data_IF_482677156153
#
_entry.id   IF_482677156153
#
_cell.length_a   1.000
_cell.length_b   1.000
_cell.length_c   1.000
_cell.angle_alpha   90.00
_cell.angle_beta   90.00
_cell.angle_gamma   90.00
#
_symmetry.space_group_name_H-M   'P 1'
#
loop_
_entity.id
_entity.type
_entity.pdbx_description
1 polymer ?
#
# COMPACT_ATOMS: atom_id res chain seq x y z
N UNK A 1 8.33 -0.19 -74.17
CA UNK A 1 7.94 -0.46 -72.50
C UNK A 1 8.82 -0.07 -71.30
N UNK A 2 7.76 0.75 -70.60
CA UNK A 2 7.45 1.88 -69.96
C UNK A 2 8.25 2.94 -68.57
N UNK A 3 8.90 3.74 -69.20
CA UNK A 3 10.39 4.27 -67.93
C UNK A 3 9.32 4.73 -66.90
N UNK A 4 7.94 4.87 -67.08
CA UNK A 4 6.76 4.89 -66.00
C UNK A 4 6.62 4.23 -64.96
N UNK A 5 6.50 2.82 -65.75
CA UNK A 5 6.48 1.61 -64.64
C UNK A 5 7.56 1.30 -63.60
N UNK A 6 8.81 1.68 -63.58
CA UNK A 6 9.65 1.56 -62.91
C UNK A 6 9.86 3.05 -62.56
N UNK A 7 9.31 4.32 -62.03
CA UNK A 7 9.04 4.79 -61.47
C UNK A 7 7.74 5.04 -60.95
N UNK A 8 7.04 4.50 -61.08
CA UNK A 8 6.05 4.37 -59.87
C UNK A 8 6.53 3.00 -59.42
N UNK A 9 7.03 1.94 -59.74
CA UNK A 9 7.53 1.03 -58.32
C UNK A 9 8.59 1.40 -57.71
N UNK A 10 9.58 2.35 -58.24
CA UNK A 10 10.29 2.88 -56.75
C UNK A 10 9.91 3.97 -56.37
N UNK A 11 9.36 4.71 -56.69
CA UNK A 11 8.32 5.45 -55.49
C UNK A 11 7.11 4.90 -54.87
N UNK A 12 6.44 3.59 -55.14
CA UNK A 12 6.82 3.33 -54.06
C UNK A 12 7.10 1.84 -53.00
N UNK A 13 8.14 1.95 -53.89
CA UNK A 13 9.12 1.55 -52.70
C UNK A 13 9.84 2.68 -51.58
N UNK A 14 9.73 3.41 -51.90
CA UNK A 14 10.00 4.88 -50.84
C UNK A 14 9.01 4.98 -49.94
N UNK A 15 7.81 4.60 -50.54
CA UNK A 15 6.46 5.13 -49.75
C UNK A 15 6.35 3.87 -48.30
N UNK A 16 7.12 2.40 -48.77
CA UNK A 16 7.10 1.44 -47.43
C UNK A 16 8.20 1.93 -46.58
N UNK A 17 8.87 2.78 -46.69
CA UNK A 17 10.14 3.06 -45.88
C UNK A 17 9.59 4.19 -44.66
N UNK A 18 8.68 4.71 -44.68
CA UNK A 18 7.88 5.88 -44.06
C UNK A 18 6.86 4.95 -43.15
N UNK A 19 7.01 4.45 -41.97
CA UNK A 19 5.93 3.48 -41.52
C UNK A 19 6.43 2.81 -40.01
N UNK A 20 8.04 3.31 -39.70
CA UNK A 20 8.31 3.69 -38.42
C UNK A 20 8.41 4.85 -38.08
N UNK A 21 7.30 5.78 -37.97
CA UNK A 21 6.72 6.51 -37.03
C UNK A 21 7.35 5.80 -35.36
N UNK A 22 8.68 5.94 -34.93
CA UNK A 22 9.12 6.30 -33.56
C UNK A 22 8.16 7.20 -33.47
N UNK A 23 6.94 6.12 -32.68
CA UNK A 23 5.80 7.30 -32.43
C UNK A 23 6.30 8.06 -31.06
N UNK A 24 6.44 9.22 -31.26
CA UNK A 24 6.95 10.11 -30.49
C UNK A 24 6.42 10.25 -29.02
N UNK A 25 7.02 9.26 -27.90
CA UNK A 25 5.94 8.90 -26.81
C UNK A 25 5.66 10.46 -26.30
N UNK A 26 4.25 10.55 -26.29
CA UNK A 26 3.73 12.02 -25.63
C UNK A 26 3.21 11.31 -24.29
N UNK A 27 2.95 12.39 -23.89
CA UNK A 27 2.58 12.21 -22.19
C UNK A 27 1.20 11.30 -22.15
N UNK A 28 0.33 11.26 -23.46
CA UNK A 28 -0.93 11.27 -23.29
C UNK A 28 -0.95 9.90 -23.40
N UNK A 29 0.04 9.43 -24.21
CA UNK A 29 0.17 7.68 -24.50
C UNK A 29 1.43 7.26 -23.50
N UNK A 30 1.41 7.58 -22.51
CA UNK A 30 2.57 6.81 -21.71
C UNK A 30 1.48 5.57 -21.03
N UNK A 31 2.57 4.64 -21.31
CA UNK A 31 1.88 3.37 -21.23
C UNK A 31 1.53 2.63 -19.17
N UNK A 32 2.18 3.72 -18.38
CA UNK A 32 1.76 3.23 -16.90
C UNK A 32 1.01 3.86 -16.69
N UNK A 33 0.17 5.39 -17.31
CA UNK A 33 -0.38 6.20 -16.73
C UNK A 33 -1.60 5.48 -16.56
N UNK A 34 -2.66 4.85 -17.76
CA UNK A 34 -3.92 4.46 -16.83
C UNK A 34 -3.45 3.62 -15.58
N UNK A 35 -2.33 2.63 -15.54
CA UNK A 35 -2.51 1.87 -14.15
C UNK A 35 -1.98 3.00 -13.06
N UNK A 36 -1.74 3.81 -13.34
CA UNK A 36 -1.18 4.28 -11.96
C UNK A 36 -2.52 5.65 -11.91
N UNK A 37 -3.00 5.87 -12.58
CA UNK A 37 -4.01 6.71 -12.49
C UNK A 37 -5.30 6.03 -12.12
N UNK A 38 -5.42 4.44 -12.21
CA UNK A 38 -6.34 3.86 -11.31
C UNK A 38 -5.82 3.55 -10.25
N UNK A 39 -5.17 3.30 -9.95
CA UNK A 39 -4.25 3.07 -8.70
C UNK A 39 -4.38 3.99 -7.48
N UNK A 40 -4.38 5.71 -8.06
CA UNK A 40 -4.53 7.08 -7.05
C UNK A 40 -5.70 6.93 -6.88
N UNK A 41 -6.42 7.13 -8.30
CA UNK A 41 -7.86 7.03 -7.98
C UNK A 41 -8.34 6.10 -6.68
N UNK A 42 -7.96 4.75 -6.85
CA UNK A 42 -8.62 3.74 -5.75
C UNK A 42 -8.20 4.76 -3.97
N UNK A 43 -6.61 4.84 -3.92
CA UNK A 43 -6.06 5.33 -2.89
C UNK A 43 -7.07 6.65 -2.64
N UNK A 44 -7.13 7.25 -3.42
CA UNK A 44 -8.01 8.86 -2.67
C UNK A 44 -9.73 8.55 -2.71
N UNK A 45 -10.03 7.03 -3.07
CA UNK A 45 -11.45 6.42 -3.17
C UNK A 45 -12.01 7.75 -1.83
N UNK A 46 -12.20 7.96 -0.48
CA UNK A 46 -12.34 8.50 0.78
C UNK A 46 -12.17 10.00 0.77
N UNK A 47 -11.21 10.36 0.20
CA UNK A 47 -10.62 12.14 0.30
C UNK A 47 -11.09 12.89 -1.04
N UNK A 48 -12.24 13.65 -0.68
CA UNK A 48 -12.95 14.72 -2.03
C UNK A 48 -11.53 15.49 -2.58
N UNK A 49 -10.63 16.07 -1.39
CA UNK A 49 -9.33 17.22 -2.00
C UNK A 49 -8.71 16.30 -2.84
N UNK A 50 -8.01 15.35 -2.66
CA UNK A 50 -7.08 14.47 -2.55
C UNK A 50 -7.46 13.69 -4.34
N UNK A 51 -8.89 13.43 -4.78
CA UNK A 51 -9.83 13.41 -5.77
C UNK A 51 -9.36 14.71 -5.96
N UNK A 52 -10.25 15.65 -6.17
CA UNK A 52 -9.68 16.99 -6.77
C UNK A 52 -8.17 17.31 -7.36
N UNK A 53 -6.94 17.04 -6.22
CA UNK A 53 -5.69 17.49 -6.55
C UNK A 53 -5.40 16.06 -7.54
N UNK A 54 -5.68 14.89 -7.87
CA UNK A 54 -5.32 13.96 -8.76
C UNK A 54 -6.18 14.35 -9.69
N UNK A 55 -7.33 14.70 -9.83
CA UNK A 55 -8.26 14.96 -11.28
C UNK A 55 -7.40 16.30 -11.95
N UNK A 56 -6.58 17.07 -11.23
CA UNK A 56 -6.31 18.33 -12.08
C UNK A 56 -4.51 18.31 -12.51
N UNK A 57 -3.84 17.40 -11.80
CA UNK A 57 -2.88 16.86 -11.57
C UNK A 57 -2.51 15.42 -13.21
N UNK A 58 -3.42 14.69 -13.16
CA UNK A 58 -3.67 13.91 -14.05
C UNK A 58 -4.17 14.44 -15.46
N UNK A 59 -4.78 15.66 -15.20
CA UNK A 59 -5.16 16.17 -16.34
C UNK A 59 -3.97 17.13 -17.15
N UNK A 60 -3.00 17.98 -15.95
CA UNK A 60 -1.88 18.42 -16.70
C UNK A 60 -0.85 17.14 -17.00
N UNK A 61 -0.53 16.39 -16.69
CA UNK A 61 0.27 15.01 -17.37
C UNK A 61 0.10 14.92 -18.90
N UNK A 62 -0.73 14.97 -18.88
CA UNK A 62 -1.20 14.45 -20.45
C UNK A 62 -1.16 15.62 -21.44
N UNK A 63 -1.50 16.87 -20.68
CA UNK A 63 -0.81 18.23 -21.62
C UNK A 63 0.17 18.94 -21.68
N UNK A 64 1.10 18.23 -20.53
CA UNK A 64 2.70 18.14 -20.22
C UNK A 64 3.78 18.37 -21.29
N UNK A 65 4.32 19.10 -22.03
CA UNK A 65 5.53 18.33 -23.02
C UNK A 65 6.91 17.88 -21.97
N UNK A 66 7.24 17.03 -22.57
CA UNK A 66 7.98 15.88 -21.98
C UNK A 66 9.47 16.82 -21.71
N UNK A 67 9.84 16.89 -20.49
CA UNK A 67 11.50 17.33 -20.22
C UNK A 67 12.09 16.77 -19.21
N UNK A 68 13.51 17.38 -19.35
CA UNK A 68 14.36 16.36 -18.45
C UNK A 68 14.19 17.45 -17.20
N UNK A 69 14.26 16.79 -15.88
CA UNK A 69 14.11 17.01 -14.56
C UNK A 69 15.52 16.81 -13.80
N UNK A 70 15.90 17.80 -12.66
CA UNK A 70 17.02 17.33 -11.62
C UNK A 70 16.23 16.06 -10.89
N UNK A 71 17.26 15.78 -9.74
CA UNK A 71 16.61 15.03 -8.79
C UNK A 71 15.87 15.75 -7.50
N UNK A 72 16.18 17.00 -7.63
CA UNK A 72 15.72 17.82 -6.71
C UNK A 72 13.49 17.90 -7.12
N UNK A 73 13.55 18.29 -8.29
CA UNK A 73 11.92 18.16 -9.02
C UNK A 73 11.56 16.83 -8.77
N UNK A 74 12.43 16.26 -9.02
CA UNK A 74 11.72 14.17 -8.93
C UNK A 74 11.60 13.48 -7.69
N UNK A 75 12.58 14.92 -6.61
CA UNK A 75 12.63 14.16 -5.12
C UNK A 75 11.96 12.51 -5.27
N UNK A 76 11.32 11.53 -4.52
CA UNK A 76 11.28 10.26 -4.69
C UNK A 76 11.10 9.57 -5.60
N UNK A 77 10.99 9.90 -7.09
CA UNK A 77 11.53 9.46 -8.19
C UNK A 77 12.40 9.93 -9.30
N UNK A 78 13.69 10.14 -8.34
CA UNK A 78 14.70 10.79 -9.14
C UNK A 78 15.47 9.83 -9.77
N UNK A 79 15.31 8.23 -9.45
CA UNK A 79 15.51 7.37 -10.36
C UNK A 79 15.10 7.47 -12.09
N UNK A 80 14.22 8.63 -12.00
CA UNK A 80 14.03 9.18 -13.62
C UNK A 80 14.70 10.38 -14.28
N UNK A 81 15.48 10.81 -12.83
CA UNK A 81 16.01 12.29 -12.99
C UNK A 81 16.78 12.25 -14.65
N UNK A 82 16.94 13.53 -15.79
CA UNK A 82 17.76 12.92 -16.38
C UNK A 82 16.68 12.83 -17.92
N UNK A 83 16.02 12.23 -17.66
CA UNK A 83 15.11 11.42 -18.71
C UNK A 83 13.85 12.10 -19.05
N UNK A 84 13.63 12.92 -20.37
CA UNK A 84 12.01 13.45 -20.67
C UNK A 84 11.32 12.91 -20.20
N UNK A 85 10.23 13.32 -18.82
CA UNK A 85 9.52 12.88 -18.16
C UNK A 85 8.54 13.62 -18.05
N UNK A 86 7.35 13.43 -18.09
CA UNK A 86 6.04 14.29 -17.86
C UNK A 86 5.71 14.40 -16.75
N UNK A 87 6.10 14.18 -15.63
CA UNK A 87 5.97 14.50 -14.10
C UNK A 87 6.59 16.19 -13.77
N UNK A 88 5.64 16.25 -13.08
CA UNK A 88 6.56 17.60 -12.80
C UNK A 88 6.74 17.72 -11.29
N UNK A 89 7.08 18.87 -10.33
CA UNK A 89 7.42 18.50 -8.80
C UNK A 89 6.22 18.20 -8.01
N UNK A 90 4.87 18.54 -8.47
CA UNK A 90 3.67 18.50 -7.75
C UNK A 90 2.91 16.94 -8.14
N UNK A 91 3.33 16.19 -9.46
CA UNK A 91 2.88 15.05 -9.45
C UNK A 91 3.67 14.11 -8.46
N UNK A 92 5.24 14.66 -8.70
CA UNK A 92 5.74 13.81 -7.28
C UNK A 92 5.48 13.85 -5.94
N UNK A 93 5.34 15.16 -5.73
CA UNK A 93 4.59 15.70 -4.23
C UNK A 93 3.16 14.39 -4.05
N UNK A 94 2.55 14.75 -5.03
CA UNK A 94 1.22 13.65 -4.86
C UNK A 94 1.27 12.38 -4.99
N UNK A 95 2.35 11.18 -5.42
CA UNK A 95 2.33 10.11 -5.45
C UNK A 95 3.15 9.96 -4.01
N UNK A 96 4.14 10.74 -3.46
CA UNK A 96 4.86 10.75 -2.29
C UNK A 96 3.17 10.09 -1.31
N UNK A 97 2.11 11.54 -1.09
CA UNK A 97 1.66 11.82 -0.35
C UNK A 97 0.47 10.35 -0.73
N UNK A 98 0.20 9.97 -1.70
CA UNK A 98 -0.41 8.64 -2.44
C UNK A 98 0.38 7.40 -1.40
N UNK A 99 1.49 7.33 -1.83
CA UNK A 99 2.05 5.83 -1.13
C UNK A 99 2.02 6.28 0.62
N UNK A 100 1.76 7.06 1.28
CA UNK A 100 1.61 7.55 2.67
C UNK A 100 -0.14 7.15 3.41
N UNK A 101 -0.82 7.64 2.09
CA UNK A 101 -2.14 7.40 2.43
C UNK A 101 -2.84 5.60 2.34
N UNK A 102 -2.09 5.07 0.79
CA UNK A 102 -2.47 3.77 0.76
C UNK A 102 -2.12 2.75 2.26
N UNK A 103 -1.08 3.31 2.99
CA UNK A 103 -1.19 2.36 4.38
C UNK A 103 -2.41 2.36 5.37
N UNK A 104 -3.16 4.44 5.46
CA UNK A 104 -3.76 4.40 6.13
C UNK A 104 -5.06 3.74 6.38
N UNK A 105 -5.31 3.16 5.82
CA UNK A 105 -6.95 1.68 6.11
C UNK A 105 -6.18 0.88 7.04
N UNK A 106 -4.74 0.47 6.57
CA UNK A 106 -4.35 -1.20 7.74
C UNK A 106 -4.03 -0.30 8.82
N UNK A 107 -3.22 0.85 9.29
CA UNK A 107 -3.05 1.24 10.35
C UNK A 107 -4.58 1.63 11.41
N UNK A 108 -5.48 2.24 10.47
CA UNK A 108 -6.41 2.74 11.45
C UNK A 108 -7.53 1.43 11.20
N UNK A 109 -7.36 -0.06 11.04
CA UNK A 109 -8.08 -1.08 11.17
C UNK A 109 -7.35 -1.81 12.49
N UNK A 110 -8.16 -2.18 13.34
CA UNK A 110 -7.96 -3.41 14.30
C UNK A 110 -7.17 -4.39 13.81
N UNK A 111 -6.40 -4.85 14.25
CA UNK A 111 -5.22 -5.88 14.29
C UNK A 111 -6.04 -6.78 14.80
N UNK A 112 -5.45 -8.17 14.21
CA UNK A 112 -5.54 -9.19 15.24
C UNK A 112 -5.60 -9.78 16.54
N UNK A 113 -4.67 -8.68 17.08
CA UNK A 113 -4.39 -8.48 18.66
C UNK A 113 -5.08 -7.79 19.01
N UNK A 114 -5.29 -6.22 18.25
CA UNK A 114 -6.80 -5.71 18.99
C UNK A 114 -8.28 -6.48 19.35
N UNK A 115 -8.06 -7.54 18.06
CA UNK A 115 -9.22 -8.36 18.35
C UNK A 115 -9.33 -9.56 19.30
N UNK A 116 -8.13 -10.23 19.42
CA UNK A 116 -7.86 -11.00 20.51
C UNK A 116 -7.93 -10.33 22.27
N UNK A 117 -7.76 -9.06 22.19
CA UNK A 117 -8.59 -8.47 23.40
C UNK A 117 -10.26 -8.53 23.70
N UNK A 118 -10.87 -8.40 22.56
CA UNK A 118 -12.22 -8.20 22.48
C UNK A 118 -12.47 -9.42 22.95
N UNK A 119 -11.59 -11.06 22.28
CA UNK A 119 -12.43 -12.27 22.18
C UNK A 119 -12.26 -12.77 23.74
N UNK A 120 -11.23 -12.30 24.39
CA UNK A 120 -10.65 -12.21 25.58
C UNK A 120 -11.78 -11.96 26.71
N UNK A 121 -12.21 -10.80 26.60
CA UNK A 121 -13.18 -9.96 27.74
C UNK A 121 -14.31 -11.06 26.80
N UNK A 122 -14.88 -11.12 25.53
CA UNK A 122 -16.04 -11.92 25.04
C UNK A 122 -16.17 -13.41 25.75
N UNK A 123 -14.95 -13.99 25.84
CA UNK A 123 -14.75 -15.62 26.87
C UNK A 123 -14.61 -15.15 28.50
N UNK A 124 -14.22 -14.19 29.24
CA UNK A 124 -13.96 -13.92 30.22
C UNK A 124 -15.45 -13.64 30.72
N UNK A 125 -16.45 -12.49 29.67
CA UNK A 125 -17.69 -12.45 30.60
C UNK A 125 -18.57 -13.76 29.97
N UNK A 126 -18.60 -14.87 29.11
CA UNK A 126 -19.42 -15.89 28.64
C UNK A 126 -19.23 -16.84 29.72
N UNK A 127 -17.24 -17.26 30.66
CA UNK A 127 -17.14 -18.18 31.30
C UNK A 127 -17.31 -17.94 32.50
N UNK A 128 -17.68 -16.98 32.75
CA UNK A 128 -16.96 -16.68 34.35
C UNK A 128 -18.16 -15.81 34.77
N UNK A 129 -18.45 -16.20 36.11
CA UNK A 129 -19.41 -15.58 37.41
C UNK A 129 -18.78 -14.14 37.27
N UNK A 130 -19.97 -13.10 36.94
CA UNK A 130 -19.40 -11.39 37.65
C UNK A 130 -19.11 -11.58 38.94
N UNK A 131 -18.99 -12.20 39.91
CA UNK A 131 -18.62 -11.84 41.05
C UNK A 131 -17.15 -12.12 40.98
N UNK A 132 -16.65 -12.70 40.30
CA UNK A 132 -14.73 -13.59 40.33
C UNK A 132 -14.61 -12.56 39.03
N UNK A 133 -14.69 -11.96 38.43
CA UNK A 133 -14.21 -10.57 37.59
C UNK A 133 -13.98 -9.14 38.43
N UNK A 134 -12.74 -8.68 38.41
CA UNK A 134 -12.65 -7.27 39.06
C UNK A 134 -13.67 -6.14 38.87
N UNK A 135 -14.61 -5.76 39.59
CA UNK A 135 -15.14 -4.49 39.00
C UNK A 135 -15.45 -4.20 37.11
N UNK A 136 -16.58 -5.45 36.76
CA UNK A 136 -16.85 -4.65 35.23
C UNK A 136 -17.64 -3.67 35.15
N UNK A 137 -17.38 -2.94 33.64
CA UNK A 137 -17.19 -3.54 32.62
C UNK A 137 -15.60 -3.86 32.43
N UNK A 138 -15.04 -4.47 32.16
CA UNK A 138 -14.07 -5.06 31.05
C UNK A 138 -13.68 -4.64 29.84
N UNK A 139 -12.96 -3.78 29.70
CA UNK A 139 -12.86 -2.91 28.35
C UNK A 139 -11.55 -2.72 27.94
N UNK A 140 -11.17 -2.95 26.81
CA UNK A 140 -9.69 -3.16 26.05
C UNK A 140 -8.83 -2.03 26.39
N UNK A 141 -9.42 -0.50 26.73
CA UNK A 141 -8.67 0.05 27.06
C UNK A 141 -8.21 0.22 28.24
N UNK A 142 -8.88 -0.30 29.04
CA UNK A 142 -8.57 -0.76 30.86
C UNK A 142 -7.28 -1.49 30.94
N UNK A 143 -7.58 -2.73 29.89
CA UNK A 143 -6.62 -3.75 29.75
C UNK A 143 -5.51 -3.51 29.24
N UNK A 144 -5.34 -2.33 28.01
CA UNK A 144 -4.24 -1.10 27.84
C UNK A 144 -3.47 -0.64 28.92
N UNK A 145 -4.42 -0.05 29.31
CA UNK A 145 -3.56 0.86 30.67
C UNK A 145 -3.10 0.51 31.35
N UNK A 146 -3.12 -1.00 32.20
CA UNK A 146 -2.75 -1.47 33.02
C UNK A 146 -1.13 -2.15 33.01
N UNK A 147 0.01 -1.02 33.87
CA UNK A 147 0.83 -1.34 33.93
C UNK A 147 1.60 -1.97 34.49
N UNK A 148 0.71 -3.79 34.56
CA UNK A 148 1.11 -4.70 35.54
C UNK A 148 1.41 -5.58 34.89
N UNK A 149 0.28 -5.68 33.34
CA UNK A 149 0.55 -6.56 32.12
C UNK A 149 1.96 -6.61 31.22
N UNK A 150 3.19 -6.74 31.85
CA UNK A 150 3.97 -6.58 31.15
C UNK A 150 4.05 -7.67 29.88
N UNK A 151 3.77 -8.71 29.93
CA UNK A 151 3.82 -9.80 28.76
C UNK A 151 2.84 -9.39 28.16
N UNK A 152 1.88 -8.91 28.10
CA UNK A 152 1.07 -8.18 26.81
C UNK A 152 1.69 -6.71 26.62
N UNK A 153 1.89 -6.11 27.53
CA UNK A 153 2.37 -4.45 27.27
C UNK A 153 3.98 -4.98 25.95
N UNK A 154 4.56 -6.33 25.86
CA UNK A 154 5.56 -6.30 25.20
C UNK A 154 5.06 -6.45 24.10
N UNK A 155 4.10 -7.54 24.10
CA UNK A 155 3.75 -8.02 22.92
C UNK A 155 2.70 -6.87 21.73
N UNK A 156 2.05 -6.10 22.30
CA UNK A 156 1.17 -5.29 21.82
C UNK A 156 2.59 -4.01 21.15
N UNK A 157 3.95 -4.08 22.09
CA UNK A 157 4.35 -2.90 21.40
C UNK A 157 5.43 -3.77 20.33
N UNK A 158 5.38 -4.67 20.05
CA UNK A 158 5.93 -5.52 19.10
C UNK A 158 5.15 -6.19 17.60
N UNK A 159 4.09 -6.00 18.06
CA UNK A 159 2.67 -5.97 17.03
C UNK A 159 2.82 -4.81 16.53
N UNK A 160 2.78 -3.85 17.63
CA UNK A 160 3.16 -2.02 16.64
C UNK A 160 4.15 -1.73 15.82
N UNK A 161 5.33 -2.52 16.51
CA UNK A 161 6.49 -2.51 15.22
C UNK A 161 5.98 -3.48 14.23
N UNK A 162 6.02 -4.63 13.90
CA UNK A 162 5.62 -5.15 13.18
C UNK A 162 4.63 -4.42 11.91
N UNK A 163 3.87 -4.06 12.54
CA UNK A 163 2.67 -3.01 11.25
C UNK A 163 3.30 -2.01 10.90
N UNK A 164 3.79 -1.12 11.51
CA UNK A 164 4.97 -0.17 11.25
C UNK A 164 5.64 -0.75 9.85
N UNK A 165 6.08 -1.62 10.25
CA UNK A 165 7.23 -1.96 9.31
C UNK A 165 6.67 -2.18 8.33
N UNK A 166 5.74 -3.01 7.69
CA UNK A 166 4.76 -3.82 6.93
C UNK A 166 4.30 -2.31 6.16
N UNK A 167 3.89 -1.24 6.87
CA UNK A 167 2.97 0.06 6.21
C UNK A 167 4.30 0.64 5.60
N UNK A 168 5.58 0.51 6.29
CA UNK A 168 6.53 1.46 5.03
C UNK A 168 6.70 0.47 4.05
N UNK A 169 7.23 -0.47 4.14
CA UNK A 169 7.66 -1.63 2.83
C UNK A 169 6.69 -0.91 1.85
N UNK A 170 4.65 -1.53 2.61
CA UNK A 170 4.12 -1.51 0.95
C UNK A 170 4.15 0.30 0.72
N UNK A 171 4.11 1.41 1.56
CA UNK A 171 4.25 2.71 0.70
C UNK A 171 5.50 3.09 0.14
N UNK A 172 6.89 2.12 0.30
CA UNK A 172 8.24 1.99 -0.47
C UNK A 172 7.67 1.50 -1.70
N UNK A 173 6.78 0.36 -1.65
CA UNK A 173 6.64 -0.89 -2.79
C UNK A 173 5.94 0.15 -4.01
N UNK A 174 4.29 0.50 -3.13
CA UNK A 174 3.36 1.56 -3.92
C UNK A 174 3.95 2.77 -4.32
N UNK A 175 4.95 3.65 -3.99
CA UNK A 175 5.58 4.61 -4.17
C UNK A 175 6.35 4.67 -5.50
N UNK A 176 7.38 3.53 -5.67
CA UNK A 176 8.15 2.81 -6.39
C UNK A 176 6.93 2.64 -7.51
N UNK A 177 6.02 1.80 -7.20
CA UNK A 177 5.40 1.99 -8.63
C UNK A 177 4.77 2.79 -9.36
N UNK A 178 4.07 3.75 -8.45
CA UNK A 178 3.69 4.95 -8.84
C UNK A 178 4.73 6.18 -9.68
N UNK A 179 5.89 5.88 -9.25
CA UNK A 179 6.98 6.75 -9.50
C UNK A 179 7.48 6.21 -11.00
N UNK A 180 6.90 4.92 -11.46
CA UNK A 180 7.27 4.77 -12.99
C UNK A 180 6.19 5.47 -13.73
N UNK A 181 5.82 6.21 -13.54
CA UNK A 181 4.80 7.21 -14.57
C UNK A 181 5.87 8.38 -14.41
N UNK A 182 6.91 8.48 -13.86
CA UNK A 182 7.69 9.54 -14.20
C UNK A 182 8.91 9.11 -15.19
N UNK A 183 8.84 7.95 -15.38
CA UNK A 183 9.50 7.57 -16.27
C UNK A 183 9.96 8.02 -18.15
N UNK A 184 11.07 8.52 -18.15
CA UNK A 184 11.24 9.31 -19.91
C UNK A 184 10.67 8.96 -20.49
N UNK A 185 9.80 9.35 -21.29
CA UNK A 185 9.13 8.84 -23.06
C UNK A 185 10.18 8.49 -23.71
N UNK A 186 11.31 8.85 -23.46
CA UNK A 186 12.52 8.61 -24.65
C UNK A 186 13.30 7.17 -23.67
N UNK A 187 12.79 6.89 -22.87
CA UNK A 187 13.27 5.62 -22.12
C UNK A 187 12.58 4.59 -22.18
N UNK A 188 10.78 4.50 -22.33
CA UNK A 188 10.11 3.61 -22.06
C UNK A 188 10.30 2.13 -22.41
N UNK A 189 11.23 2.15 -23.71
CA UNK A 189 11.45 0.37 -24.58
C UNK A 189 12.32 -0.19 -23.47
N UNK A 190 13.63 0.72 -22.29
CA UNK A 190 14.11 0.16 -21.72
C UNK A 190 13.15 -0.70 -20.36
N UNK A 191 12.11 0.10 -19.94
CA UNK A 191 11.20 -0.40 -18.78
C UNK A 191 10.34 -0.79 -19.00
N UNK A 192 9.41 -1.26 -20.21
CA UNK A 192 8.29 -1.61 -20.70
C UNK A 192 8.11 -2.96 -21.52
N UNK A 193 8.16 -3.72 -21.20
CA UNK A 193 8.05 -5.17 -22.44
C UNK A 193 6.93 -4.88 -23.22
N UNK A 194 6.94 -5.78 -24.51
CA UNK A 194 6.28 -6.06 -25.56
C UNK A 194 4.71 -6.36 -25.13
N UNK A 195 4.54 -6.77 -23.79
CA UNK A 195 3.21 -6.85 -23.46
C UNK A 195 2.20 -5.26 -22.85
N UNK A 196 3.34 -4.33 -22.58
CA UNK A 196 3.00 -3.67 -21.89
C UNK A 196 3.12 -3.69 -20.22
N UNK A 197 3.89 -4.56 -19.95
CA UNK A 197 4.11 -5.13 -18.25
C UNK A 197 5.59 -3.92 -17.55
N UNK A 198 5.52 -3.83 -16.75
CA UNK A 198 6.65 -2.48 -16.18
C UNK A 198 7.89 -3.82 -15.98
N UNK A 199 8.72 -3.50 -16.43
CA UNK A 199 9.98 -4.54 -16.15
C UNK A 199 10.80 -3.89 -14.73
N UNK A 200 10.84 -4.62 -14.08
CA UNK A 200 11.10 -4.51 -12.45
C UNK A 200 12.25 -5.53 -12.22
N UNK A 201 13.42 -4.86 -11.50
CA UNK A 201 14.54 -5.63 -10.95
C UNK A 201 14.12 -6.83 -9.75
N UNK A 202 14.44 -7.67 -9.55
CA UNK A 202 14.49 -9.25 -8.71
C UNK A 202 14.51 -8.86 -7.10
N UNK A 203 15.81 -7.28 -7.45
CA UNK A 203 16.45 -6.97 -5.93
C UNK A 203 14.68 -6.07 -5.46
N UNK A 204 14.27 -5.45 -6.06
CA UNK A 204 13.09 -4.96 -5.53
C UNK A 204 11.67 -5.95 -4.87
N UNK A 205 11.35 -6.73 -6.10
CA UNK A 205 10.86 -7.77 -5.66
C UNK A 205 11.58 -8.73 -4.20
N UNK A 206 12.24 -9.37 -4.30
CA UNK A 206 12.89 -9.43 -2.90
C UNK A 206 12.95 -8.76 -1.85
N UNK A 207 13.40 -7.43 -1.73
CA UNK A 207 13.25 -6.53 -0.70
C UNK A 207 11.75 -5.99 -0.15
N UNK A 208 10.85 -6.20 -1.05
CA UNK A 208 9.01 -6.22 -0.89
C UNK A 208 8.52 -7.38 0.16
N UNK A 209 8.83 -8.55 -0.64
CA UNK A 209 8.86 -9.64 -0.30
C UNK A 209 9.25 -10.32 0.91
N UNK A 210 10.60 -10.16 1.50
CA UNK A 210 11.33 -10.56 2.67
C UNK A 210 10.61 -9.54 3.77
N UNK A 211 10.43 -8.03 3.32
CA UNK A 211 9.45 -7.16 4.84
C UNK A 211 8.22 -7.26 4.81
N UNK A 212 7.56 -8.02 3.90
CA UNK A 212 6.21 -8.67 4.18
C UNK A 212 6.42 -9.59 4.58
N UNK A 213 6.88 -11.02 4.89
CA UNK A 213 7.45 -11.98 4.80
C UNK A 213 7.84 -11.69 6.48
N UNK A 214 9.14 -11.01 7.16
CA UNK A 214 9.10 -10.23 8.54
C UNK A 214 8.23 -10.19 9.45
N UNK A 215 7.42 -8.84 8.70
CA UNK A 215 6.39 -8.59 9.23
C UNK A 215 5.57 -9.35 9.80
N UNK A 216 4.69 -10.23 8.96
CA UNK A 216 3.81 -11.09 8.82
C UNK A 216 4.37 -12.50 9.69
N UNK A 217 5.50 -13.01 9.67
CA UNK A 217 6.10 -13.93 10.91
C UNK A 217 6.19 -12.93 12.33
N UNK A 218 6.72 -11.99 12.56
CA UNK A 218 6.96 -10.78 13.38
C UNK A 218 5.44 -11.02 14.01
N UNK A 219 4.37 -10.66 13.27
CA UNK A 219 2.87 -11.15 13.61
C UNK A 219 2.51 -12.48 14.41
N UNK A 220 3.19 -13.49 13.15
CA UNK A 220 2.77 -14.80 13.68
C UNK A 220 3.27 -15.52 15.03
N UNK A 221 4.18 -15.12 14.97
CA UNK A 221 4.79 -15.18 16.66
C UNK A 221 4.26 -14.89 17.69
N UNK A 222 3.46 -13.45 17.62
CA UNK A 222 2.78 -13.23 18.40
C UNK A 222 1.82 -13.93 18.71
N UNK A 223 1.06 -14.84 18.50
CA UNK A 223 0.16 -15.82 18.13
C UNK A 223 0.74 -17.35 18.18
N UNK A 224 1.90 -17.46 18.68
CA UNK A 224 2.83 -18.69 18.87
C UNK A 224 1.97 -19.47 20.45
N UNK A 225 1.70 -20.78 20.17
CA UNK A 225 0.83 -21.27 21.58
C UNK A 225 2.09 -20.99 22.72
N UNK A 226 3.02 -20.83 22.83
CA UNK A 226 3.96 -20.75 24.20
C UNK A 226 3.57 -19.32 24.62
N UNK A 227 3.76 -18.00 23.41
CA UNK A 227 3.35 -17.00 23.51
C UNK A 227 1.63 -17.02 23.77
N UNK A 228 0.88 -16.69 23.30
CA UNK A 228 -0.67 -16.75 23.91
C UNK A 228 -0.64 -17.31 24.71
N UNK A 229 0.15 -18.82 25.19
CA UNK A 229 -0.37 -19.10 26.74
C UNK A 229 0.06 -18.41 27.67
N UNK A 230 1.27 -17.53 27.51
CA UNK A 230 1.63 -16.76 28.44
C UNK A 230 1.50 -15.41 28.66
N UNK A 231 0.03 -14.53 27.55
CA UNK A 231 -0.52 -13.74 27.35
C UNK A 231 -1.96 -14.20 28.25
N UNK A 232 -2.37 -15.40 28.07
CA UNK A 232 -3.54 -15.61 28.62
C UNK A 232 -3.38 -15.78 30.34
N UNK A 233 -2.06 -16.67 30.88
CA UNK A 233 -1.70 -16.33 31.99
C UNK A 233 -1.87 -15.38 32.94
N UNK A 234 -0.78 -14.35 32.21
CA UNK A 234 -0.98 -13.20 32.70
C UNK A 234 -2.27 -12.27 32.81
N UNK A 235 -3.30 -12.64 31.86
CA UNK A 235 -4.32 -11.74 31.49
C UNK A 235 -5.46 -12.60 32.81
N UNK A 236 -5.36 -14.00 32.88
CA UNK A 236 -6.19 -14.50 33.70
C UNK A 236 -5.60 -14.23 35.60
N UNK A 237 -4.34 -14.21 35.79
CA UNK A 237 -3.89 -13.81 37.07
C UNK A 237 -4.46 -12.10 37.41
N UNK A 238 -4.06 -11.56 36.43
CA UNK A 238 -4.94 -9.87 36.65
C UNK A 238 -6.69 -10.06 36.67
N UNK A 239 -7.54 -10.96 35.92
CA UNK A 239 -8.77 -10.84 35.90
C UNK A 239 -9.56 -11.32 36.42
N UNK A 240 -8.82 -12.97 36.84
CA UNK A 240 -9.96 -13.76 37.51
C UNK A 240 -9.55 -13.78 38.98
N UNK A 241 -10.63 -13.99 39.34
CA UNK A 241 -10.47 -14.20 40.92
C UNK A 241 -10.31 -15.34 41.88
N UNK A 242 -9.84 -16.17 41.89
CA UNK A 242 -9.63 -17.50 42.50
C UNK A 242 -10.54 -18.34 42.25
N UNK A 243 -10.62 -19.07 40.87
CA UNK A 243 -11.58 -19.74 39.63
C UNK A 243 -10.61 -20.21 38.80
N UNK A 244 -10.08 -21.20 39.03
CA UNK A 244 -9.10 -22.03 38.24
C UNK A 244 -9.84 -22.81 37.24
N UNK A 245 -11.42 -22.76 37.27
CA UNK A 245 -12.44 -23.24 36.37
C UNK A 245 -12.80 -22.41 35.24
N UNK A 246 -12.98 -21.42 35.54
CA UNK A 246 -12.94 -20.22 34.74
C UNK A 246 -12.03 -20.02 33.72
N UNK A 247 -10.95 -19.57 34.39
CA UNK A 247 -9.64 -19.52 33.87
C UNK A 247 -8.70 -20.58 32.53
N UNK A 248 -9.23 -21.79 32.91
CA UNK A 248 -9.08 -23.06 32.26
C UNK A 248 -10.12 -22.75 30.88
N UNK A 249 -11.11 -22.54 31.26
CA UNK A 249 -12.26 -22.33 30.00
C UNK A 249 -11.77 -21.22 29.34
N UNK A 250 -11.95 -19.90 29.87
CA UNK A 250 -11.67 -19.14 29.22
C UNK A 250 -10.24 -19.43 28.25
N UNK A 251 -9.30 -19.67 28.83
CA UNK A 251 -7.98 -19.82 28.06
C UNK A 251 -8.45 -21.04 26.87
N UNK A 252 -9.35 -22.71 27.27
CA UNK A 252 -9.59 -23.26 26.14
C UNK A 252 -10.04 -22.69 24.98
N UNK A 253 -11.40 -21.74 25.16
CA UNK A 253 -12.34 -21.23 24.63
C UNK A 253 -10.92 -20.12 23.70
N UNK A 254 -10.15 -19.38 24.07
CA UNK A 254 -9.38 -18.33 23.50
C UNK A 254 -8.39 -19.19 22.08
N UNK A 255 -7.49 -20.04 23.26
CA UNK A 255 -6.87 -21.16 22.44
C UNK A 255 -7.46 -21.64 21.41
N UNK A 256 -8.92 -22.26 21.34
CA UNK A 256 -9.63 -22.69 20.27
C UNK A 256 -9.83 -22.11 18.76
N UNK A 257 -10.06 -20.51 18.88
CA UNK A 257 -10.25 -19.61 17.96
C UNK A 257 -9.12 -19.18 17.52
N UNK A 258 -7.85 -18.92 18.52
CA UNK A 258 -6.40 -19.00 17.62
C UNK A 258 -5.91 -19.94 17.66
N UNK A 259 -6.41 -20.98 17.16
CA UNK A 259 -5.66 -22.52 17.14
C UNK A 259 -5.08 -22.72 15.74
N UNK A 260 -5.30 -22.25 14.76
CA UNK A 260 -4.83 -22.13 13.25
C UNK A 260 -3.75 -21.02 12.78
N UNK A 261 -2.92 -20.95 13.28
CA UNK A 261 -1.68 -19.49 13.06
C UNK A 261 -0.81 -20.21 11.95
N UNK A 262 -1.85 -20.35 10.63
CA UNK A 262 -1.08 -20.56 9.51
C UNK A 262 -0.89 -18.77 8.63
N UNK A 263 -0.72 -17.62 9.89
CA UNK A 263 -0.47 -16.32 9.57
C UNK A 263 1.22 -16.53 8.57
N UNK A 264 0.85 -16.57 7.28
CA UNK A 264 1.83 -16.95 6.46
C UNK A 264 1.89 -15.79 4.98
N UNK A 265 3.04 -15.55 4.25
CA UNK A 265 2.72 -15.17 3.13
C UNK A 265 2.68 -16.10 1.63
N UNK A 266 2.10 -17.24 2.49
CA UNK A 266 2.02 -18.45 1.42
C UNK A 266 0.37 -18.40 1.12
N UNK A 267 0.31 -18.84 -0.21
CA UNK A 267 -1.45 -18.60 -1.15
C UNK A 267 -1.65 -20.69 -0.76
N UNK A 268 -0.76 -20.93 -0.79
CA UNK A 268 -1.43 -22.67 0.03
C UNK A 268 -0.93 -23.12 -1.66
N UNK A 269 -0.47 -22.87 -2.53
CA UNK A 269 -0.25 -23.57 -3.65
C UNK A 269 1.33 -22.92 -4.09
N UNK A 270 1.85 -22.47 -3.26
CA UNK A 270 3.62 -22.68 -3.64
C UNK A 270 3.91 -20.96 -4.08
N UNK A 271 2.76 -19.83 -3.84
CA UNK A 271 3.02 -18.91 -4.26
C UNK A 271 2.91 -17.66 -3.01
N UNK A 272 3.24 -16.62 -3.48
CA UNK A 272 3.02 -15.73 -1.95
C UNK A 272 2.01 -15.05 -2.11
N UNK A 273 1.37 -14.47 -1.07
CA UNK A 273 0.02 -13.36 -1.12
C UNK A 273 0.08 -12.21 -1.35
N UNK A 274 1.38 -11.37 -0.77
CA UNK A 274 2.35 -10.33 -1.04
C UNK A 274 3.21 -10.68 -2.64
N UNK A 275 2.74 -10.19 -3.73
CA UNK A 275 3.52 -10.66 -4.94
C UNK A 275 3.77 -9.38 -4.98
N UNK A 276 5.41 -9.41 -5.64
CA UNK A 276 6.20 -8.11 -5.99
C UNK A 276 5.92 -7.62 -7.23
N UNK A 277 5.29 -8.67 -7.77
CA UNK A 277 4.73 -8.23 -9.80
C UNK A 277 3.32 -7.72 -9.81
N UNK A 278 2.99 -7.66 -8.45
CA UNK A 278 1.23 -7.19 -8.73
C UNK A 278 1.65 -5.76 -7.74
N UNK A 279 1.89 -4.75 -8.99
CA UNK A 279 1.92 -3.39 -8.83
C UNK A 279 1.02 -2.32 -8.52
N UNK A 280 -0.20 -2.54 -9.40
CA UNK A 280 -0.90 -2.03 -9.76
C UNK A 280 -2.00 -2.78 -9.63
N UNK A 281 -2.97 -3.52 -9.89
CA UNK A 281 -3.37 -4.77 -9.42
C UNK A 281 -3.96 -4.59 -7.91
N UNK A 282 -5.22 -5.35 -7.22
CA UNK A 282 -5.33 -5.00 -6.38
C UNK A 282 -4.36 -6.19 -5.11
N UNK A 283 -4.02 -6.03 -4.55
CA UNK A 283 -2.79 -6.43 -3.31
C UNK A 283 -3.60 -6.51 -1.80
N UNK A 284 -5.07 -6.52 -1.85
CA UNK A 284 -5.98 -6.41 -0.61
C UNK A 284 -5.68 -7.43 0.50
N UNK A 285 -5.57 -8.83 0.07
CA UNK A 285 -5.32 -10.05 0.45
C UNK A 285 -4.01 -9.93 1.04
N UNK A 286 -3.00 -9.69 0.60
CA UNK A 286 -1.73 -9.33 1.36
C UNK A 286 -1.37 -7.99 2.65
N UNK A 287 -2.38 -6.74 2.00
CA UNK A 287 -3.04 -5.71 2.70
C UNK A 287 -3.66 -6.34 3.91
N UNK A 288 -4.30 -6.95 3.94
CA UNK A 288 -5.68 -8.07 5.16
C UNK A 288 -4.48 -8.90 6.18
N UNK A 289 -2.66 -9.10 5.54
CA UNK A 289 -2.32 -10.70 6.33
C UNK A 289 -2.31 -10.47 7.61
N UNK A 290 -2.11 -9.06 8.12
CA UNK A 290 -1.92 -8.24 10.02
C UNK A 290 -3.30 -8.06 10.71
N UNK A 291 -4.28 -8.48 9.43
CA UNK A 291 -5.78 -8.17 10.51
C UNK A 291 -6.48 -9.00 10.83
N UNK A 292 -6.15 -9.91 10.02
CA UNK A 292 -6.73 -11.26 10.49
C UNK A 292 -8.74 -11.49 9.74
N UNK A 293 -9.00 -12.46 9.93
CA UNK A 293 -10.73 -12.60 9.48
C UNK A 293 -11.60 -11.62 10.17
N UNK A 294 -12.18 -10.90 9.39
CA UNK A 294 -12.85 -9.25 10.16
C UNK A 294 -14.14 -9.88 10.90
N UNK A 295 -14.53 -11.37 10.63
CA UNK A 295 -15.40 -12.04 11.49
C UNK A 295 -14.52 -12.43 13.34
N UNK A 296 -13.55 -12.15 13.21
CA UNK A 296 -13.09 -12.45 14.58
C UNK A 296 -13.71 -12.26 15.86
N UNK A 297 -14.65 -11.39 16.32
CA UNK A 297 -14.98 -10.66 17.00
C UNK A 297 -16.46 -11.35 17.07
N UNK A 298 -17.44 -11.17 16.18
CA UNK A 298 -18.07 -12.09 15.78
C UNK A 298 -19.43 -13.28 15.93
N UNK A 299 -18.50 -14.17 15.46
CA UNK A 299 -18.23 -15.21 15.18
C UNK A 299 -16.92 -16.49 15.86
N UNK A 300 -17.16 -17.62 15.72
CA UNK A 300 -15.90 -18.54 16.28
C UNK A 300 -14.87 -18.79 15.06
N UNK A 301 -14.90 -17.87 14.11
CA UNK A 301 -14.06 -17.95 12.90
C UNK A 301 -12.25 -18.55 13.77
N UNK A 302 -11.28 -19.13 12.22
CA UNK A 302 -10.10 -18.75 12.85
C UNK A 302 -9.80 -17.52 12.52
N UNK A 303 -8.30 -17.10 13.02
CA UNK A 303 -7.74 -15.90 12.79
C UNK A 303 -7.42 -15.37 11.11
N UNK A 304 -7.40 -16.87 10.38
CA UNK A 304 -7.29 -16.98 8.55
C UNK A 304 -8.39 -17.72 8.18
N UNK A 305 -9.40 -17.16 8.61
CA UNK A 305 -11.26 -17.86 7.57
C UNK A 305 -11.15 -16.53 6.69
N UNK A 306 -10.32 -16.27 5.49
CA UNK A 306 -11.09 -15.49 4.54
C UNK A 306 -12.00 -16.36 3.88
N UNK A 307 -13.32 -16.28 4.19
CA UNK A 307 -14.49 -16.95 3.28
C UNK A 307 -15.03 -16.53 2.51
N UNK A 308 -14.60 -15.24 1.97
CA UNK A 308 -14.94 -14.64 0.30
C UNK A 308 -13.96 -15.71 -0.77
N UNK A 309 -14.27 -16.54 -1.23
CA UNK A 309 -13.86 -17.38 -2.35
C UNK A 309 -12.66 -16.72 -2.93
N UNK A 310 -11.92 -17.83 -2.95
CA UNK A 310 -10.31 -18.01 -3.87
C UNK A 310 -10.97 -17.88 -4.92
N UNK A 311 -11.20 -16.92 -5.39
CA UNK A 311 -11.29 -16.51 -7.36
C UNK A 311 -10.37 -16.31 -7.07
N UNK A 312 -10.26 -17.26 -8.26
CA UNK A 312 -8.64 -17.57 -8.80
C UNK A 312 -7.77 -16.08 -9.47
N UNK A 313 -6.71 -15.70 -8.08
CA UNK A 313 -6.24 -14.69 -8.68
C UNK A 313 -4.80 -15.47 -9.73
N UNK A 314 -5.24 -16.51 -10.10
CA UNK A 314 -4.64 -17.10 -11.62
C UNK A 314 -4.89 -16.81 -12.76
N UNK A 315 -6.06 -15.87 -12.92
CA UNK A 315 -5.97 -14.91 -14.11
C UNK A 315 -5.92 -13.73 -14.51
N UNK A 316 -4.53 -13.44 -12.99
CA UNK A 316 -4.74 -11.62 -13.17
C UNK A 316 -3.17 -11.90 -13.90
N UNK A 317 -3.04 -11.36 -14.86
CA UNK A 317 -1.98 -11.34 -15.54
C UNK A 317 -1.21 -10.21 -14.87
N UNK A 318 0.52 -10.17 -14.34
CA UNK A 318 0.85 -9.41 -13.53
C UNK A 318 1.14 -8.40 -14.41
N UNK A 319 1.15 -7.41 -13.69
CA UNK A 319 1.31 -5.66 -13.84
C UNK A 319 2.44 -5.38 -14.45
N UNK A 320 3.81 -6.38 -13.79
CA UNK A 320 5.11 -6.50 -13.99
C UNK A 320 5.53 -8.14 -14.34
N UNK A 321 6.92 -7.43 -14.75
CA UNK A 321 7.64 -8.58 -14.91
C UNK A 321 9.27 -8.40 -14.21
N UNK A 322 9.70 -9.51 -13.77
CA UNK A 322 11.45 -9.53 -13.48
C UNK A 322 11.99 -9.12 -14.60
N UNK A 323 13.11 -8.81 -14.47
CA UNK A 323 14.21 -8.34 -15.32
C UNK A 323 15.18 -8.04 -14.80
N UNK A 324 16.59 -8.13 -15.35
CA UNK A 324 18.07 -7.54 -14.49
C UNK A 324 18.51 -6.34 -14.73
N UNK A 325 17.15 -5.48 -16.50
CA UNK A 325 17.77 -4.13 -16.21
C UNK A 325 16.29 -3.34 -16.09
N UNK A 326 15.69 -3.83 -14.70
CA UNK A 326 14.19 -3.77 -14.59
C UNK A 326 14.19 -2.19 -13.90
N UNK A 327 13.33 -1.30 -13.85
CA UNK A 327 13.11 -0.96 -12.81
C UNK A 327 13.37 -0.73 -11.37
N UNK A 328 14.12 0.18 -10.25
CA UNK A 328 13.97 -0.58 -8.73
C UNK A 328 12.45 0.52 -8.15
N UNK A 329 11.32 -0.68 -7.95
CA UNK A 329 10.07 -0.05 -7.16
C UNK A 329 10.04 -0.29 -5.86
N UNK A 330 10.76 -0.72 -5.06
CA UNK A 330 11.31 -0.05 -3.65
C UNK A 330 11.85 0.83 -3.43
N UNK A 331 10.89 2.13 -3.09
CA UNK A 331 11.77 3.12 -2.88
C UNK A 331 11.55 4.07 -1.58
N UNK A 332 12.31 3.98 -0.42
CA UNK A 332 11.38 4.89 0.44
C UNK A 332 11.66 6.38 0.42
N UNK A 333 11.11 6.64 1.24
CA UNK A 333 10.98 8.22 1.22
C UNK A 333 11.57 8.35 2.90
N UNK A 334 12.40 10.08 3.45
CA UNK A 334 12.06 10.61 4.37
C UNK A 334 10.70 10.96 5.47
N UNK A 335 9.81 10.88 4.23
CA UNK A 335 8.30 10.91 5.13
C UNK A 335 7.89 9.81 5.92
N UNK A 336 8.57 8.70 5.63
CA UNK A 336 8.10 7.05 5.96
C UNK A 336 8.18 7.16 7.50
N UNK A 337 8.78 7.97 8.29
CA UNK A 337 9.02 8.16 9.79
C UNK A 337 7.62 8.60 10.18
N UNK A 338 6.59 9.50 9.59
CA UNK A 338 5.40 9.61 9.96
C UNK A 338 4.32 8.70 10.40
N UNK A 339 5.01 7.57 9.63
CA UNK A 339 3.71 6.29 9.63
C UNK A 339 4.30 5.99 11.39
N UNK A 340 2.93 5.97 11.89
CA UNK A 340 2.70 5.03 13.77
C UNK A 340 1.76 4.20 13.68
N UNK A 341 1.54 3.31 14.48
CA UNK A 341 0.96 2.12 14.57
C UNK A 341 -1.16 2.38 14.53
N UNK A 342 -1.47 3.71 14.54
CA UNK A 342 -2.35 4.38 14.36
C UNK A 342 -2.81 4.78 13.38
N UNK A 343 -2.01 5.29 12.40
CA UNK A 343 -2.23 6.17 10.68
C UNK A 343 -2.50 7.13 11.13
N UNK A 344 -2.64 8.10 12.57
CA UNK A 344 -2.61 9.50 13.00
C UNK A 344 -2.35 10.72 12.44
N UNK A 345 -0.81 10.74 12.01
CA UNK A 345 0.10 11.42 11.66
C UNK A 345 -0.24 11.64 10.22
N UNK A 346 -0.47 10.36 9.35
CA UNK A 346 -0.62 10.05 7.92
C UNK A 346 -1.74 11.29 7.31
N UNK A 347 -1.60 12.48 7.13
CA UNK A 347 -2.60 13.53 6.43
C UNK A 347 -2.69 13.95 5.16
N UNK A 348 -3.73 14.60 4.42
CA UNK A 348 -3.05 14.85 2.92
C UNK A 348 -3.08 16.57 2.79
N UNK A 349 -1.83 16.52 2.86
CA UNK A 349 -1.14 18.02 3.13
C UNK A 349 -0.96 18.38 1.53
N UNK A 350 -1.86 18.96 0.42
CA UNK A 350 -1.27 19.20 -0.84
C UNK A 350 -2.09 20.44 -0.92
N UNK A 351 -1.20 21.36 -0.84
CA UNK A 351 -1.26 22.92 -1.32
C UNK A 351 -1.32 22.85 -3.03
N UNK A 352 -2.30 22.97 -3.89
CA UNK A 352 -1.70 23.67 -5.49
C UNK A 352 -1.71 24.94 -5.38
N UNK A 353 -0.39 25.30 -5.42
CA UNK A 353 -0.17 26.90 -6.02
C UNK A 353 -0.40 26.77 -7.27
N UNK A 354 -1.69 27.87 -7.87
CA UNK A 354 -2.65 28.00 -8.40
C UNK A 354 -2.10 29.07 -9.13
N UNK A 355 -1.00 28.96 -9.78
CA UNK A 355 0.02 30.50 -10.54
C UNK A 355 -1.08 31.25 -11.48
N UNK A 356 -2.38 30.95 -12.01
CA UNK A 356 -3.16 31.60 -12.72
C UNK A 356 -4.04 32.08 -11.39
N UNK A 357 -4.36 31.80 -10.20
CA UNK A 357 -5.26 32.77 -9.57
C UNK A 357 -4.05 33.84 -8.84
N UNK A 358 -3.38 33.63 -8.71
CA UNK A 358 -1.94 34.95 -8.27
C UNK A 358 -1.98 35.94 -9.49
N UNK A 359 -1.94 35.56 -10.94
CA UNK A 359 -1.76 36.26 -12.10
C UNK A 359 -3.14 37.00 -12.51
N UNK A 360 -4.20 36.40 -11.98
CA UNK A 360 -5.89 36.74 -11.96
C UNK A 360 -5.65 38.48 -10.81
N UNK A 361 -5.40 38.17 -10.00
CA UNK A 361 -5.86 38.73 -8.65
C UNK A 361 -4.23 40.00 -8.74
N UNK A 362 -3.36 39.44 -9.56
CA UNK A 362 -2.62 40.90 -9.96
C UNK A 362 -2.81 41.98 -11.18
N UNK A 363 -3.84 41.00 -12.06
CA UNK A 363 -4.04 41.93 -13.12
C UNK A 363 -5.40 42.37 -12.64
N UNK A 364 -6.19 41.80 -11.78
CA UNK A 364 -7.72 42.55 -11.19
C UNK A 364 -6.96 43.92 -10.05
N UNK A 365 -5.79 43.68 -9.61
CA UNK A 365 -5.05 45.04 -8.91
C UNK A 365 -4.69 45.87 -9.65
N UNK A 366 -4.00 45.25 -10.70
CA UNK A 366 -3.44 46.70 -11.67
C UNK A 366 -4.33 47.83 -12.38
N UNK A 367 -5.47 46.00 -12.80
CA UNK A 367 -6.88 47.16 -13.43
C UNK A 367 -7.24 48.49 -12.67
N UNK A 368 -7.61 47.52 -11.25
CA UNK A 368 -7.93 49.17 -10.48
C UNK A 368 -6.86 49.81 -10.12
N UNK A 369 -5.78 50.33 -9.89
CA UNK A 369 -4.73 50.92 -10.07
C UNK A 369 -4.72 51.65 -11.13
N UNK A 370 -5.43 51.43 -11.98
CA UNK A 370 -5.35 52.33 -13.18
C UNK A 370 -7.11 52.72 -13.42
N UNK A 371 -7.71 52.67 -12.69
CA UNK A 371 -9.22 53.43 -12.88
C UNK A 371 -9.25 53.96 -11.51
N UNK A 372 -8.15 54.02 -10.65
CA UNK A 372 -7.78 54.96 -9.84
C UNK A 372 -6.87 56.01 -9.40
#
# INVERSE_FOLDING_TARGET
MNKLILIVLISLSVLSFVASESSTADCKSHPVFAKAKNLLNVIFTQDKRAKHVNKVLQKRFKENSPKSLSNDDLGSCSAFSGQKTCCDKNMVKLIDQAALLKVKPILQTKSAFSKFINVYIAQLNKSCSPTVIPSPPLIPKAIYADKTLKVLSAYKQAQGNCKIKFAQALSAFTRGSLCSICMGVDKLSDYINSQGQLKITQQSVNIFQQAADEAITCFANIFAPSNLDSILNELNAAYIKNNDSCAANVSKNVKSIFSNPKISNDDGQGGKICKGTSMFSDNSQCEQSLLGDSALEYTNPRILNFKKQVLRLLAVNPDAVVDQNGVNVFVSSPRDQVIDESGRNITFSFILKNSQMQLAYATFFALISFIF
#
